data_IF_802638018941
#
_entry.id   IF_802638018941
#
_cell.length_a   1.000
_cell.length_b   1.000
_cell.length_c   1.000
_cell.angle_alpha   90.00
_cell.angle_beta   90.00
_cell.angle_gamma   90.00
#
_symmetry.space_group_name_H-M   'P 1'
#
loop_
_entity.id
_entity.type
_entity.pdbx_description
1 polymer ?
#
# COMPACT_ATOMS: atom_id res chain seq x y z
N UNK A 1 -12.99 11.15 49.45
CA UNK A 1 -13.39 10.60 47.97
C UNK A 1 -13.45 11.57 47.20
N UNK A 2 -12.56 11.00 45.87
CA UNK A 2 -12.29 12.08 44.67
C UNK A 2 -13.32 12.68 43.77
N UNK A 3 -13.53 13.95 43.94
CA UNK A 3 -14.64 15.22 43.42
C UNK A 3 -15.09 14.34 41.81
N UNK A 4 -16.10 14.49 41.56
CA UNK A 4 -16.45 13.82 40.10
C UNK A 4 -15.71 14.98 39.10
N UNK A 5 -15.39 16.05 39.61
CA UNK A 5 -14.42 16.81 38.38
C UNK A 5 -13.05 16.29 38.22
N UNK A 6 -12.16 15.74 38.81
CA UNK A 6 -11.23 14.74 38.63
C UNK A 6 -11.49 13.81 37.51
N UNK A 7 -12.29 13.15 37.40
CA UNK A 7 -12.81 11.78 37.00
C UNK A 7 -13.23 12.17 35.41
N UNK A 8 -13.80 13.13 34.89
CA UNK A 8 -14.29 13.67 33.81
C UNK A 8 -12.56 14.21 33.01
N UNK A 9 -12.06 14.61 33.54
CA UNK A 9 -10.50 15.12 33.33
C UNK A 9 -9.94 14.37 32.73
N UNK A 10 -9.42 13.14 33.61
CA UNK A 10 -8.73 12.35 32.61
C UNK A 10 -9.38 11.04 31.90
N UNK A 11 -10.68 10.76 31.87
CA UNK A 11 -11.07 10.30 30.69
C UNK A 11 -11.06 11.23 29.58
N UNK A 12 -11.06 12.44 29.37
CA UNK A 12 -11.27 12.76 27.95
C UNK A 12 -9.28 13.24 27.31
N UNK A 13 -8.23 12.57 28.43
CA UNK A 13 -6.95 12.91 27.96
C UNK A 13 -6.29 12.25 26.62
N UNK A 14 -7.12 10.54 27.20
CA UNK A 14 -6.91 9.80 25.99
C UNK A 14 -7.36 10.25 24.36
N UNK A 15 -8.69 10.80 24.66
CA UNK A 15 -9.43 10.92 23.69
C UNK A 15 -8.89 12.04 22.94
N UNK A 16 -8.64 13.17 23.35
CA UNK A 16 -8.23 14.26 22.65
C UNK A 16 -6.66 14.61 22.32
N UNK A 17 -5.92 13.25 23.08
CA UNK A 17 -4.32 13.05 22.34
C UNK A 17 -4.39 12.81 21.31
N UNK A 18 -5.55 11.19 21.29
CA UNK A 18 -5.65 10.25 20.27
C UNK A 18 -6.17 11.31 18.83
N UNK A 19 -7.08 12.21 18.92
CA UNK A 19 -8.37 13.10 17.41
C UNK A 19 -6.52 14.17 17.73
N UNK A 20 -5.91 14.88 18.38
CA UNK A 20 -4.83 15.44 18.05
C UNK A 20 -3.67 15.18 16.83
N UNK A 21 -3.30 13.29 17.57
CA UNK A 21 -2.89 12.88 16.89
C UNK A 21 -2.92 12.76 15.55
N UNK A 22 -3.98 12.05 15.34
CA UNK A 22 -4.86 12.04 14.47
C UNK A 22 -5.22 12.97 12.98
N UNK A 23 -5.49 13.99 13.76
CA UNK A 23 -4.98 15.52 12.78
C UNK A 23 -3.79 15.91 12.33
N UNK A 24 -2.86 15.47 13.10
CA UNK A 24 -1.46 15.65 12.67
C UNK A 24 -1.16 14.58 11.91
N UNK A 25 -0.99 13.74 12.08
CA UNK A 25 -1.10 13.01 11.12
C UNK A 25 -1.97 13.31 9.59
N UNK A 26 -3.28 13.04 9.61
CA UNK A 26 -3.65 13.84 8.57
C UNK A 26 -2.91 14.61 7.76
N UNK A 27 -2.39 15.68 8.39
CA UNK A 27 -2.00 17.19 8.20
C UNK A 27 -0.46 16.72 7.63
N UNK A 28 0.15 15.57 7.73
CA UNK A 28 1.64 14.89 7.56
C UNK A 28 1.19 14.20 6.16
N UNK A 29 0.44 13.29 6.04
CA UNK A 29 0.23 12.63 5.03
C UNK A 29 -0.24 13.90 3.95
N UNK A 30 -1.53 14.80 4.05
CA UNK A 30 -1.67 15.90 2.69
C UNK A 30 -0.25 16.64 2.76
N UNK A 31 0.48 16.57 2.96
CA UNK A 31 2.09 17.58 2.42
C UNK A 31 2.66 16.14 2.09
N UNK A 32 2.43 14.84 1.95
CA UNK A 32 3.30 13.91 1.38
C UNK A 32 3.22 12.75 0.41
N UNK A 33 1.61 13.38 0.59
CA UNK A 33 0.91 11.89 -0.28
C UNK A 33 -0.54 12.35 -1.18
N UNK A 34 -0.45 12.41 -1.93
CA UNK A 34 -2.00 12.68 -2.49
C UNK A 34 -3.00 11.48 -2.33
N UNK A 35 -4.39 11.33 -1.63
CA UNK A 35 -5.06 10.28 -1.40
C UNK A 35 -6.41 10.55 -2.29
N UNK A 36 -7.22 9.29 -3.23
CA UNK A 36 -7.72 9.64 -4.13
C UNK A 36 -8.92 7.83 -3.69
N UNK A 37 -10.12 8.29 -3.60
CA UNK A 37 -11.14 6.98 -3.46
C UNK A 37 -12.69 7.01 -4.56
N UNK A 38 -12.77 5.98 -4.91
CA UNK A 38 -13.53 6.11 -5.66
C UNK A 38 -14.24 4.70 -5.66
N UNK A 39 -15.71 4.57 -6.68
CA UNK A 39 -16.05 3.40 -7.05
C UNK A 39 -15.59 3.54 -8.42
N UNK A 40 -15.34 2.14 -9.03
CA UNK A 40 -15.45 2.38 -10.37
C UNK A 40 -17.10 2.14 -10.99
N UNK A 41 -16.93 3.38 -11.71
CA UNK A 41 -18.67 3.32 -12.60
C UNK A 41 -18.89 2.08 -13.60
N UNK A 42 -20.16 1.77 -13.58
CA UNK A 42 -20.52 0.73 -14.13
C UNK A 42 -20.97 0.42 -15.93
N UNK A 43 -20.33 1.99 -16.43
CA UNK A 43 -20.03 2.51 -17.63
C UNK A 43 -19.15 3.49 -17.18
N UNK A 44 -18.70 3.86 -18.43
CA UNK A 44 -17.78 5.15 -19.07
C UNK A 44 -18.99 5.56 -19.63
N UNK A 45 -19.56 6.97 -18.91
CA UNK A 45 -20.68 7.58 -19.67
C UNK A 45 -19.71 8.21 -20.57
N UNK A 46 -20.56 8.35 -21.62
CA UNK A 46 -19.83 9.29 -22.96
C UNK A 46 -19.64 10.83 -22.26
N UNK A 47 -20.24 11.40 -21.19
CA UNK A 47 -20.61 12.36 -21.07
C UNK A 47 -20.00 13.39 -19.94
N UNK A 48 -18.24 13.28 -19.90
CA UNK A 48 -17.69 14.11 -18.97
C UNK A 48 -16.64 14.70 -20.05
N UNK A 49 -16.97 14.83 -21.30
CA UNK A 49 -15.19 15.62 -21.35
C UNK A 49 -15.61 17.27 -20.92
N UNK A 50 -15.08 18.04 -19.81
CA UNK A 50 -14.39 18.76 -19.67
C UNK A 50 -14.32 19.37 -17.97
N UNK A 51 -12.89 19.16 -17.75
CA UNK A 51 -12.11 20.26 -16.36
C UNK A 51 -11.96 18.69 -15.30
N UNK A 52 -10.70 18.33 -15.74
CA UNK A 52 -9.57 18.32 -14.30
C UNK A 52 -10.14 16.92 -13.74
N UNK A 53 -11.21 15.91 -14.46
CA UNK A 53 -11.29 14.74 -13.21
C UNK A 53 -10.12 13.97 -13.00
N UNK A 54 -9.99 14.15 -11.56
CA UNK A 54 -8.66 12.64 -11.22
C UNK A 54 -8.90 11.22 -11.92
N UNK A 55 -7.84 11.20 -13.43
CA UNK A 55 -8.11 10.28 -13.77
C UNK A 55 -8.49 8.40 -13.02
N UNK A 56 -9.34 7.91 -12.95
CA UNK A 56 -9.56 6.80 -12.19
C UNK A 56 -8.54 6.43 -12.46
N UNK A 57 -8.02 5.08 -11.62
CA UNK A 57 -6.86 4.60 -11.53
C UNK A 57 -6.88 2.91 -12.27
N UNK A 58 -5.67 2.84 -13.23
CA UNK A 58 -5.76 1.73 -14.10
C UNK A 58 -6.28 0.58 -13.13
N UNK A 59 -6.54 -0.35 -13.53
CA UNK A 59 -7.16 -1.71 -12.89
C UNK A 59 -5.97 -2.44 -12.59
N UNK A 60 -6.15 -3.06 -10.84
CA UNK A 60 -4.97 -4.39 -10.99
C UNK A 60 -4.60 -5.27 -12.82
N UNK A 61 -3.45 -5.85 -12.45
CA UNK A 61 -3.41 -6.65 -13.49
C UNK A 61 -3.62 -7.97 -12.79
N UNK A 62 -3.62 -8.61 -11.49
CA UNK A 62 -4.12 -9.58 -10.72
C UNK A 62 -5.88 -9.39 -10.68
N UNK A 63 -6.28 -8.36 -11.09
CA UNK A 63 -7.73 -8.41 -11.07
C UNK A 63 -8.50 -9.83 -11.72
N UNK A 64 -9.33 -10.49 -11.26
CA UNK A 64 -10.04 -11.59 -11.86
C UNK A 64 -11.07 -10.95 -13.09
N UNK A 65 -10.98 -11.93 -14.10
CA UNK A 65 -11.32 -11.21 -15.21
C UNK A 65 -12.88 -11.22 -15.01
N UNK A 66 -13.97 -11.97 -14.59
CA UNK A 66 -15.22 -11.98 -14.38
C UNK A 66 -15.16 -10.90 -13.47
N UNK A 67 -14.38 -10.03 -12.35
CA UNK A 67 -14.63 -9.15 -11.97
C UNK A 67 -14.47 -8.07 -12.96
N UNK A 68 -13.74 -7.76 -13.16
CA UNK A 68 -13.53 -6.84 -14.72
C UNK A 68 -14.52 -6.65 -15.80
N UNK A 69 -15.04 -7.77 -15.91
CA UNK A 69 -15.81 -7.53 -17.24
C UNK A 69 -17.55 -7.77 -16.88
N UNK A 70 -17.87 -7.69 -15.97
CA UNK A 70 -19.21 -8.00 -15.21
C UNK A 70 -19.45 -6.94 -14.30
N UNK A 71 -18.90 -5.36 -14.74
CA UNK A 71 -19.53 -3.89 -13.67
C UNK A 71 -21.21 -4.01 -13.01
N UNK A 72 -22.07 -4.91 -13.60
CA UNK A 72 -23.36 -5.26 -13.13
C UNK A 72 -23.64 -5.89 -12.15
N UNK A 73 -22.53 -6.85 -12.01
CA UNK A 73 -22.59 -7.96 -11.10
C UNK A 73 -21.79 -7.63 -9.55
N UNK A 74 -20.74 -6.78 -10.05
CA UNK A 74 -19.48 -6.47 -8.94
C UNK A 74 -19.40 -5.23 -8.44
N UNK A 75 -19.93 -4.59 -7.47
CA UNK A 75 -19.37 -3.15 -6.89
C UNK A 75 -17.80 -2.99 -6.45
N UNK A 76 -16.93 -2.80 -7.32
CA UNK A 76 -15.57 -2.38 -7.22
C UNK A 76 -15.21 -0.80 -6.67
N UNK A 77 -14.67 -0.99 -5.58
CA UNK A 77 -14.65 0.57 -4.92
C UNK A 77 -12.76 0.37 -4.76
N UNK A 78 -12.08 1.09 -4.68
CA UNK A 78 -10.54 1.45 -4.61
C UNK A 78 -10.33 2.71 -3.82
N UNK A 79 -9.40 2.91 -3.22
CA UNK A 79 -8.91 3.90 -2.73
C UNK A 79 -6.84 3.84 -3.33
N UNK A 80 -6.51 4.81 -3.38
CA UNK A 80 -4.96 5.10 -3.97
C UNK A 80 -4.18 6.14 -3.33
N UNK A 81 -3.13 5.93 -2.85
CA UNK A 81 -2.09 6.88 -2.19
C UNK A 81 -0.75 7.13 -3.07
N UNK A 82 -0.58 8.40 -3.86
CA UNK A 82 0.61 8.62 -4.46
C UNK A 82 1.52 9.37 -3.90
N UNK A 83 2.59 9.28 -3.25
CA UNK A 83 3.42 10.07 -2.86
C UNK A 83 3.77 11.21 -3.97
N UNK A 84 4.25 12.46 -2.96
CA UNK A 84 4.81 13.33 -3.66
C UNK A 84 6.01 12.53 -4.41
N UNK A 85 6.93 13.72 -5.09
CA UNK A 85 8.27 12.98 -5.98
C UNK A 85 9.20 12.84 -5.20
N UNK A 86 9.76 12.05 -5.13
CA UNK A 86 11.08 11.84 -3.92
C UNK A 86 12.66 11.53 -4.89
N UNK A 87 13.45 12.56 -4.68
CA UNK A 87 14.54 12.31 -5.17
C UNK A 87 15.32 11.29 -5.12
N UNK A 88 15.95 10.65 -6.53
CA UNK A 88 16.55 9.52 -6.36
C UNK A 88 17.51 9.30 -5.82
N UNK A 89 18.04 10.58 -5.56
CA UNK A 89 19.51 10.26 -4.77
C UNK A 89 19.66 10.10 -3.04
N UNK A 90 18.18 10.70 -2.62
CA UNK A 90 17.97 9.74 -1.29
C UNK A 90 17.68 8.50 -1.05
N UNK A 91 17.16 8.53 -2.22
CA UNK A 91 16.77 6.71 -2.24
C UNK A 91 18.53 6.22 -2.68
N UNK A 92 19.08 6.15 -3.52
CA UNK A 92 20.49 5.53 -3.80
C UNK A 92 21.65 5.91 -2.54
N UNK A 93 21.69 6.96 -2.11
CA UNK A 93 22.18 6.87 -1.26
C UNK A 93 21.71 5.86 0.46
N UNK A 94 20.28 5.82 0.51
CA UNK A 94 19.87 4.74 1.43
C UNK A 94 20.57 3.72 1.16
N UNK A 95 20.20 3.24 -0.26
CA UNK A 95 20.65 2.11 -0.92
C UNK A 95 22.40 1.49 -0.24
N UNK A 96 23.05 2.74 -0.93
CA UNK A 96 24.80 2.28 -0.95
C UNK A 96 24.98 2.22 0.78
N UNK A 97 23.91 2.49 1.77
CA UNK A 97 24.02 2.79 2.97
C UNK A 97 24.12 1.39 3.60
N UNK A 98 22.39 0.38 3.13
CA UNK A 98 22.25 -0.54 3.76
C UNK A 98 22.83 -2.24 2.73
N UNK A 99 23.93 -1.85 1.91
CA UNK A 99 24.32 -2.77 1.18
C UNK A 99 25.46 -3.60 1.71
N UNK A 100 25.42 -4.65 2.45
CA UNK A 100 25.99 -5.71 2.92
C UNK A 100 27.43 -6.17 2.33
N UNK A 101 28.93 -5.99 2.80
CA UNK A 101 29.68 -6.16 1.91
C UNK A 101 30.38 -7.89 1.22
N UNK A 102 28.71 -8.27 1.17
CA UNK A 102 29.23 -9.89 0.88
C UNK A 102 29.01 -10.00 -0.65
N UNK A 103 29.75 -11.16 -1.46
CA UNK A 103 29.76 -11.35 -2.96
C UNK A 103 27.86 -12.08 -2.83
N UNK A 104 27.23 -11.47 -3.38
CA UNK A 104 25.53 -11.92 -4.25
C UNK A 104 25.80 -13.38 -4.26
N UNK A 105 24.82 -14.63 -3.47
CA UNK A 105 24.33 -15.39 -4.49
C UNK A 105 23.55 -15.55 -6.12
N UNK A 106 24.13 -16.54 -6.83
CA UNK A 106 23.82 -16.45 -8.37
C UNK A 106 22.50 -16.31 -8.64
N UNK A 107 21.82 -15.27 -9.04
CA UNK A 107 20.45 -15.10 -9.86
C UNK A 107 19.87 -16.11 -10.16
N UNK A 108 19.16 -16.94 -9.82
CA UNK A 108 17.90 -17.70 -10.22
C UNK A 108 17.37 -17.99 -11.60
N UNK A 109 17.70 -18.53 -12.91
CA UNK A 109 17.69 -18.19 -14.12
C UNK A 109 16.28 -18.75 -14.35
N UNK A 110 15.27 -17.58 -14.71
CA UNK A 110 13.90 -17.36 -15.42
C UNK A 110 12.74 -17.30 -14.58
N UNK A 111 13.40 -16.26 -13.45
CA UNK A 111 12.43 -15.42 -12.69
C UNK A 111 12.72 -13.92 -12.63
N UNK A 112 12.16 -12.81 -12.87
CA UNK A 112 12.50 -11.68 -12.82
C UNK A 112 12.57 -11.22 -11.43
N UNK A 113 13.32 -11.04 -10.41
CA UNK A 113 12.91 -10.60 -9.25
C UNK A 113 12.57 -9.19 -9.26
N UNK A 114 12.01 -9.13 -8.39
CA UNK A 114 11.51 -7.60 -7.67
C UNK A 114 12.43 -6.69 -7.62
N UNK A 115 12.90 -5.62 -8.29
CA UNK A 115 13.65 -4.70 -7.79
C UNK A 115 14.13 -4.08 -6.16
N UNK A 116 15.47 -3.91 -6.18
CA UNK A 116 15.64 -3.91 -4.49
C UNK A 116 15.10 -2.66 -4.03
N UNK A 117 15.15 -1.78 -5.15
CA UNK A 117 14.14 -0.44 -4.27
C UNK A 117 12.48 -1.20 -3.94
N UNK A 118 11.86 -1.66 -4.99
CA UNK A 118 10.40 -2.47 -4.50
C UNK A 118 10.21 -3.48 -3.90
N UNK A 119 11.53 -4.58 -3.57
CA UNK A 119 11.22 -4.87 -2.19
C UNK A 119 11.61 -4.41 -0.99
N UNK A 120 12.77 -3.55 -1.42
CA UNK A 120 12.71 -2.68 0.57
C UNK A 120 11.30 -2.01 0.86
N UNK A 121 10.97 -1.59 0.03
CA UNK A 121 9.26 -0.71 0.03
C UNK A 121 8.27 -1.32 0.58
N UNK A 122 8.05 -2.45 -0.41
CA UNK A 122 6.81 -3.59 0.13
C UNK A 122 7.26 -4.37 1.14
N UNK A 123 8.32 -4.53 2.15
CA UNK A 123 9.02 -5.06 3.49
C UNK A 123 8.60 -4.19 4.06
N UNK A 124 9.27 -2.97 3.96
CA UNK A 124 9.10 -2.04 4.87
C UNK A 124 7.24 -1.40 5.17
N UNK A 125 6.77 -1.90 4.18
CA UNK A 125 5.20 -1.44 4.21
C UNK A 125 4.39 -1.82 5.03
N UNK A 126 5.04 -3.75 4.04
CA UNK A 126 3.98 -4.67 5.06
C UNK A 126 4.44 -5.07 6.77
N UNK A 127 5.95 -4.43 7.00
CA UNK A 127 6.41 -4.84 8.21
C UNK A 127 5.50 -3.41 9.14
N UNK A 128 5.03 -2.48 8.62
CA UNK A 128 4.55 -1.05 9.44
C UNK A 128 2.64 -1.94 9.57
N UNK A 129 2.62 -2.14 7.98
CA UNK A 129 1.03 -2.84 8.31
C UNK A 129 0.74 -3.60 9.32
N UNK A 130 1.80 -4.76 9.70
CA UNK A 130 2.06 -5.39 10.37
C UNK A 130 1.52 -5.56 12.13
N UNK A 131 1.81 -4.06 12.26
CA UNK A 131 1.85 -3.60 13.62
C UNK A 131 0.17 -2.53 13.96
N UNK A 132 -0.33 -2.19 12.60
CA UNK A 132 -1.78 -1.85 13.05
C UNK A 132 -2.74 -2.63 13.66
N UNK A 133 -3.93 -1.84 14.15
CA UNK A 133 -4.64 -2.85 14.77
C UNK A 133 -5.67 -3.47 13.71
N UNK A 134 -6.02 -3.15 12.78
CA UNK A 134 -6.19 -4.35 11.24
C UNK A 134 -5.30 -5.63 11.36
N UNK A 135 -4.20 -5.48 11.27
CA UNK A 135 -3.31 -6.66 11.07
C UNK A 135 -3.58 -7.26 12.31
N UNK A 136 -3.82 -6.97 13.70
CA UNK A 136 -3.89 -7.46 14.98
C UNK A 136 -5.32 -8.46 14.79
N UNK A 137 -6.57 -7.70 14.10
CA UNK A 137 -7.51 -8.39 14.10
C UNK A 137 -7.22 -9.61 13.08
N UNK A 138 -7.04 -8.87 12.06
CA UNK A 138 -6.30 -10.18 11.03
C UNK A 138 -5.79 -11.36 11.32
N UNK A 139 -4.79 -11.28 12.29
CA UNK A 139 -3.94 -12.26 12.94
C UNK A 139 -4.68 -12.89 14.12
N UNK A 140 -6.02 -12.64 14.89
CA UNK A 140 -6.22 -12.49 15.72
C UNK A 140 -7.39 -13.85 15.26
N UNK A 141 -7.91 -13.81 13.70
CA UNK A 141 -8.83 -14.57 12.98
C UNK A 141 -8.58 -15.54 12.59
N UNK A 142 -7.17 -15.76 12.49
CA UNK A 142 -6.23 -16.49 12.24
C UNK A 142 -6.00 -17.69 13.02
N UNK A 143 -6.16 -19.05 13.01
CA UNK A 143 -6.04 -20.38 14.39
C UNK A 143 -4.74 -20.95 14.28
N UNK A 144 -4.23 -21.11 12.80
CA UNK A 144 -2.69 -21.85 12.28
C UNK A 144 -1.35 -20.65 12.90
N UNK A 145 -0.68 -21.53 13.65
CA UNK A 145 0.60 -20.79 13.67
C UNK A 145 1.50 -20.50 13.10
N UNK A 146 1.23 -21.46 12.22
CA UNK A 146 2.16 -21.15 10.81
C UNK A 146 2.25 -20.11 10.55
N UNK A 147 0.89 -19.70 10.06
CA UNK A 147 0.23 -18.69 9.12
C UNK A 147 0.28 -17.42 9.51
N UNK A 148 0.10 -17.17 10.85
CA UNK A 148 0.22 -16.44 11.94
C UNK A 148 1.90 -15.57 11.94
N UNK A 149 2.79 -16.42 11.95
CA UNK A 149 4.30 -16.18 11.52
C UNK A 149 4.60 -15.15 10.22
N UNK A 150 3.67 -15.39 9.30
CA UNK A 150 3.63 -14.28 8.52
C UNK A 150 3.56 -12.65 8.62
N UNK A 151 3.17 -12.34 9.79
CA UNK A 151 3.12 -11.06 10.33
C UNK A 151 4.39 -10.45 11.11
N UNK A 152 5.53 -11.60 11.11
CA UNK A 152 6.42 -11.42 12.36
C UNK A 152 7.59 -10.61 11.26
N UNK A 153 8.46 -9.95 11.51
CA UNK A 153 9.39 -8.68 11.16
C UNK A 153 10.22 -9.64 10.63
N UNK A 154 10.78 -10.66 10.99
CA UNK A 154 11.84 -11.54 10.48
C UNK A 154 10.88 -12.48 8.97
N UNK A 155 9.90 -12.88 8.92
CA UNK A 155 9.68 -13.26 8.10
C UNK A 155 9.26 -12.60 6.60
N UNK A 156 8.78 -11.22 7.04
CA UNK A 156 8.24 -10.10 5.91
C UNK A 156 9.37 -9.51 5.30
N UNK A 157 10.53 -9.49 6.23
CA UNK A 157 12.54 -9.27 5.57
C UNK A 157 12.96 -10.18 4.92
N UNK A 158 12.43 -11.37 4.98
CA UNK A 158 13.06 -12.48 3.80
C UNK A 158 12.50 -12.68 2.46
N UNK A 159 11.22 -12.04 2.51
CA UNK A 159 10.59 -12.17 1.35
C UNK A 159 10.99 -11.59 0.21
N UNK A 160 10.82 -12.50 -0.93
CA UNK A 160 11.02 -11.82 -2.29
C UNK A 160 10.53 -11.48 -3.10
N UNK A 161 8.48 -11.48 -2.28
CA UNK A 161 7.83 -10.93 -3.12
C UNK A 161 7.33 -11.93 -4.73
N UNK A 162 7.96 -12.96 -4.38
CA UNK A 162 7.66 -14.18 -5.51
C UNK A 162 6.06 -14.08 -5.42
N UNK A 163 5.52 -14.64 -6.84
CA UNK A 163 4.28 -15.43 -6.67
C UNK A 163 3.85 -16.37 -6.17
N UNK A 164 2.65 -16.08 -5.04
CA UNK A 164 2.56 -17.19 -4.08
C UNK A 164 3.19 -16.85 -2.43
N UNK A 165 4.07 -16.38 -2.45
CA UNK A 165 4.54 -15.31 -1.22
C UNK A 165 3.36 -15.15 -0.14
N UNK A 166 3.48 -15.92 0.98
CA UNK A 166 2.07 -14.98 2.07
C UNK A 166 2.95 -13.98 2.61
N UNK A 167 1.93 -13.11 3.08
CA UNK A 167 2.14 -11.92 3.53
C UNK A 167 0.98 -11.54 4.48
N UNK A 168 1.13 -11.19 6.04
CA UNK A 168 0.68 -11.11 6.66
C UNK A 168 -0.70 -11.24 6.75
N UNK A 169 -1.32 -13.23 6.81
CA UNK A 169 -1.60 -14.03 6.99
C UNK A 169 -2.75 -14.09 5.99
N UNK A 170 -2.96 -13.22 5.55
CA UNK A 170 -4.50 -13.78 4.13
C UNK A 170 -3.86 -12.33 2.56
N UNK A 171 -2.82 -11.93 2.90
CA UNK A 171 -2.44 -11.54 1.54
C UNK A 171 -1.21 -12.05 0.86
N UNK A 172 -1.37 -12.91 -0.47
CA UNK A 172 -0.36 -13.78 -1.38
C UNK A 172 -0.49 -12.80 -2.35
N UNK A 173 0.73 -12.45 -2.69
CA UNK A 173 1.39 -12.40 -4.08
C UNK A 173 1.17 -12.81 -5.37
N UNK A 174 0.20 -11.76 -5.80
CA UNK A 174 -1.03 -12.56 -7.20
C UNK A 174 0.45 -12.40 -8.88
N UNK A 175 0.97 -10.97 -8.88
CA UNK A 175 1.91 -10.53 -9.40
C UNK A 175 2.72 -9.51 -8.78
N UNK A 176 4.05 -9.86 -9.41
CA UNK A 176 4.96 -8.67 -9.70
C UNK A 176 6.05 -8.63 -11.29
N UNK A 177 6.41 -7.81 -11.24
CA UNK A 177 6.86 -6.80 -12.54
C UNK A 177 6.72 -5.39 -13.09
N UNK A 178 6.85 -5.37 -14.07
CA UNK A 178 6.32 -4.13 -14.62
C UNK A 178 5.15 -3.36 -14.30
N UNK A 179 5.32 -2.15 -14.26
CA UNK A 179 3.90 -1.62 -13.55
C UNK A 179 2.64 -1.38 -14.85
N UNK A 180 1.98 -0.66 -14.86
CA UNK A 180 1.18 0.26 -16.25
C UNK A 180 1.67 1.42 -16.68
N UNK A 181 2.79 2.19 -15.76
CA UNK A 181 3.63 3.06 -16.29
C UNK A 181 4.90 2.59 -16.36
N UNK A 182 5.23 3.44 -18.14
CA UNK A 182 6.63 3.04 -18.21
C UNK A 182 7.75 3.23 -17.42
N UNK A 183 9.04 2.16 -16.79
CA UNK A 183 9.54 2.41 -16.24
C UNK A 183 9.25 2.31 -14.57
N UNK A 184 7.78 2.05 -14.25
CA UNK A 184 7.74 1.30 -13.39
C UNK A 184 7.57 -0.20 -13.03
N UNK A 185 7.37 -0.48 -11.46
CA UNK A 185 7.46 -1.99 -11.12
C UNK A 185 6.61 -1.76 -9.96
N UNK A 186 5.77 -3.07 -9.32
CA UNK A 186 4.75 -3.29 -8.81
C UNK A 186 4.56 -4.45 -8.18
N UNK A 187 4.17 -4.57 -7.08
CA UNK A 187 3.87 -5.83 -6.75
C UNK A 187 2.32 -6.01 -6.27
N UNK A 188 1.78 -6.92 -6.27
CA UNK A 188 0.09 -6.82 -6.19
C UNK A 188 -0.57 -7.81 -5.41
N UNK A 189 -0.57 -8.11 -4.58
CA UNK A 189 -1.65 -8.80 -3.41
C UNK A 189 -2.81 -9.25 -3.07
N UNK A 190 -3.17 -10.42 -3.67
CA UNK A 190 -4.45 -10.34 -3.24
C UNK A 190 -5.09 -11.05 -1.88
N UNK A 191 -6.47 -11.05 -1.38
CA UNK A 191 -6.83 -11.22 -0.41
C UNK A 191 -6.92 -12.58 -0.54
N UNK A 192 -6.41 -13.77 0.19
CA UNK A 192 -6.72 -15.06 0.04
C UNK A 192 -6.77 -16.14 1.20
N UNK A 193 -7.67 -15.45 1.98
CA UNK A 193 -8.46 -16.11 3.25
C UNK A 193 -8.29 -17.55 3.85
N UNK A 194 -7.25 -18.57 4.51
CA UNK A 194 -6.89 -19.59 4.85
C UNK A 194 -8.14 -20.26 5.22
N UNK A 195 -8.25 -21.17 4.76
CA UNK A 195 -9.64 -22.31 5.17
C UNK A 195 -10.23 -22.20 6.19
N UNK A 196 -9.49 -21.53 7.11
CA UNK A 196 -9.44 -21.56 8.58
C UNK A 196 -10.06 -20.05 9.36
N UNK A 197 -10.01 -19.73 8.41
CA UNK A 197 -10.45 -17.73 8.29
C UNK A 197 -12.25 -17.67 9.23
N UNK A 198 -11.84 -16.77 10.34
CA UNK A 198 -13.16 -16.48 11.01
C UNK A 198 -13.52 -15.50 10.84
N UNK A 199 -12.88 -14.79 10.71
CA UNK A 199 -13.10 -12.89 10.07
C UNK A 199 -14.05 -13.19 8.65
N UNK A 200 -14.31 -11.63 8.70
CA UNK A 200 -15.51 -11.24 7.39
C UNK A 200 -14.77 -12.10 6.38
N UNK A 201 -15.63 -12.34 5.02
CA UNK A 201 -15.11 -11.96 3.48
C UNK A 201 -15.44 -11.32 3.27
N UNK A 202 -13.81 -11.16 2.68
CA UNK A 202 -13.45 -9.88 2.03
C UNK A 202 -12.29 -9.99 0.99
N UNK A 203 -13.18 -9.86 -0.70
CA UNK A 203 -12.23 -9.65 -1.53
C UNK A 203 -11.60 -8.23 -2.19
N UNK A 204 -10.55 -9.00 -2.06
CA UNK A 204 -9.26 -7.52 -2.63
C UNK A 204 -8.09 -7.92 -3.27
N UNK A 205 -7.33 -6.46 -3.64
CA UNK A 205 -5.95 -6.63 -3.74
C UNK A 205 -5.69 -5.03 -3.61
N UNK A 206 -4.35 -5.41 -2.99
CA UNK A 206 -3.43 -4.61 -2.62
C UNK A 206 -1.99 -4.41 -3.33
N UNK A 207 -1.92 -3.12 -3.79
CA UNK A 207 -0.59 -2.42 -4.82
C UNK A 207 0.53 -1.63 -4.28
N UNK A 208 1.65 -2.41 -4.42
CA UNK A 208 2.77 -1.53 -4.05
C UNK A 208 3.15 -1.25 -5.46
N UNK A 209 3.42 0.10 -6.03
CA UNK A 209 4.27 0.39 -7.21
C UNK A 209 5.06 1.33 -6.79
N UNK A 210 6.37 1.33 -7.28
CA UNK A 210 7.49 2.15 -7.61
C UNK A 210 7.63 2.79 -8.60
N UNK A 211 7.40 4.11 -9.45
CA UNK A 211 7.57 4.62 -10.58
C UNK A 211 9.14 5.31 -10.53
N UNK A 212 9.80 5.31 -11.52
CA UNK A 212 10.98 5.58 -11.94
C UNK A 212 10.74 6.88 -12.79
N UNK A 213 11.44 7.94 -12.79
CA UNK A 213 11.70 9.39 -13.82
C UNK A 213 12.28 8.58 -15.44
N UNK A 214 11.53 8.80 -16.11
CA UNK A 214 11.96 8.53 -17.46
C UNK A 214 13.50 8.78 -17.85
N UNK A 215 14.15 7.70 -18.79
CA UNK A 215 15.46 7.90 -19.13
C UNK A 215 15.89 9.10 -20.12
N UNK A 216 16.54 10.35 -19.50
CA UNK A 216 16.81 11.14 -20.68
C UNK A 216 18.56 10.46 -21.09
N UNK A 217 18.83 11.15 -22.14
CA UNK A 217 19.68 10.75 -23.22
C UNK A 217 21.14 11.49 -22.18
N UNK A 218 22.53 10.76 -22.56
CA UNK A 218 23.90 10.65 -21.72
C UNK A 218 24.58 11.83 -21.55
N UNK A 219 24.21 13.35 -22.39
CA UNK A 219 25.04 14.50 -21.82
C UNK A 219 24.09 15.45 -20.87
N UNK A 220 22.93 15.48 -21.12
CA UNK A 220 21.74 15.30 -19.72
C UNK A 220 21.87 14.86 -18.53
N UNK A 221 22.63 13.53 -18.36
CA UNK A 221 22.30 12.86 -17.68
C UNK A 221 23.27 13.10 -16.53
N UNK A 222 23.79 13.98 -15.95
CA UNK A 222 24.32 14.17 -14.60
C UNK A 222 23.51 14.88 -13.59
N UNK A 223 23.00 15.83 -14.56
CA UNK A 223 22.04 17.10 -13.98
C UNK A 223 20.25 16.40 -13.82
N UNK A 224 20.41 15.26 -14.98
CA UNK A 224 19.06 14.84 -14.41
C UNK A 224 18.83 13.45 -14.12
N UNK A 225 20.18 12.89 -13.82
CA UNK A 225 20.27 12.43 -12.57
C UNK A 225 19.92 12.50 -11.34
N UNK A 226 20.64 13.93 -11.18
CA UNK A 226 20.45 14.81 -9.87
C UNK A 226 18.65 15.18 -9.32
N UNK A 227 17.86 15.25 -10.82
CA UNK A 227 16.78 15.64 -11.00
C UNK A 227 15.56 14.59 -10.71
N UNK A 228 16.53 13.20 -11.09
CA UNK A 228 15.26 12.35 -11.30
C UNK A 228 14.24 12.03 -9.85
N UNK A 229 12.88 11.53 -10.32
CA UNK A 229 12.30 11.72 -9.17
C UNK A 229 11.52 10.05 -8.91
N UNK A 230 11.52 9.98 -7.82
CA UNK A 230 10.74 8.43 -7.58
C UNK A 230 9.17 8.76 -7.01
N UNK A 231 8.38 8.11 -7.58
CA UNK A 231 7.03 8.19 -7.01
C UNK A 231 6.80 6.62 -6.49
N UNK A 232 5.85 6.97 -5.39
CA UNK A 232 5.46 5.69 -4.84
C UNK A 232 4.07 5.42 -4.37
N UNK A 233 3.72 4.56 -4.54
CA UNK A 233 2.07 4.20 -4.45
C UNK A 233 1.64 2.87 -3.92
N UNK A 234 0.77 3.27 -2.93
CA UNK A 234 -0.25 2.16 -2.23
C UNK A 234 -1.53 2.44 -3.11
N UNK A 235 -2.10 1.35 -3.26
CA UNK A 235 -3.61 1.01 -3.87
C UNK A 235 -4.14 -0.13 -3.10
N UNK A 236 -5.32 -0.14 -2.75
CA UNK A 236 -6.39 -1.03 -2.44
C UNK A 236 -7.61 -1.45 -3.07
N UNK A 237 -7.81 -2.17 -3.91
CA UNK A 237 -9.00 -2.82 -4.31
C UNK A 237 -9.70 -3.36 -3.81
N UNK A 238 -10.83 -3.53 -3.29
CA UNK A 238 -11.69 -4.42 -2.61
C UNK A 238 -13.21 -4.55 -3.81
N UNK A 239 -13.73 -5.62 -3.33
CA UNK A 239 -15.11 -5.70 -4.61
C UNK A 239 -15.68 -7.06 -3.86
N UNK A 240 -17.10 -6.63 -3.77
CA UNK A 240 -18.07 -7.42 -3.91
C UNK A 240 -19.60 -7.26 -4.58
N UNK A 241 -20.72 -8.31 -4.46
CA UNK A 241 -21.62 -8.10 -5.49
C UNK A 241 -22.46 -7.43 -4.94
N UNK A 242 -22.96 -7.44 -6.05
CA UNK A 242 -24.11 -6.36 -5.20
C UNK A 242 -25.06 -6.95 -4.79
N UNK A 243 -25.71 -6.52 -3.32
CA UNK A 243 -26.17 -7.04 -3.01
C UNK A 243 -25.94 -7.41 -1.46
N UNK A 244 -24.88 -7.31 -1.74
CA UNK A 244 -23.75 -7.49 -0.44
C UNK A 244 -23.52 -6.27 0.38
N UNK A 245 -23.25 -7.00 1.35
CA UNK A 245 -22.52 -5.63 2.54
C UNK A 245 -21.53 -4.63 2.43
N UNK A 246 -21.68 -3.26 1.75
CA UNK A 246 -20.86 -2.41 1.52
C UNK A 246 -19.00 -2.85 2.14
N UNK A 247 -17.92 -2.42 1.67
CA UNK A 247 -17.33 -2.83 1.99
C UNK A 247 -16.65 -1.45 2.44
N UNK A 248 -15.50 -1.63 3.41
CA UNK A 248 -14.74 0.10 4.24
C UNK A 248 -14.52 0.45 3.51
N UNK A 249 -13.86 0.38 2.08
CA UNK A 249 -14.12 1.86 1.32
C UNK A 249 -15.35 2.85 0.77
N UNK A 250 -16.35 1.94 0.80
CA UNK A 250 -17.80 2.50 0.47
C UNK A 250 -18.45 3.54 1.05
N UNK A 251 -18.32 3.17 2.51
CA UNK A 251 -18.32 4.04 3.55
C UNK A 251 -18.05 5.39 3.86
N UNK A 252 -18.10 6.45 4.17
CA UNK A 252 -17.29 7.93 4.12
C UNK A 252 -16.21 7.52 5.50
N UNK A 253 -16.63 6.73 6.55
CA UNK A 253 -15.83 6.96 8.14
C UNK A 253 -14.24 5.78 7.52
N UNK A 254 -15.25 4.32 6.52
CA UNK A 254 -14.14 3.71 6.62
C UNK A 254 -13.29 3.88 5.22
N UNK A 255 -13.52 4.92 4.30
CA UNK A 255 -12.71 5.37 3.57
C UNK A 255 -11.66 6.41 3.46
N UNK A 256 -12.35 7.53 4.83
CA UNK A 256 -11.44 8.05 6.02
C UNK A 256 -10.32 7.35 6.56
N UNK A 257 -10.72 6.83 6.96
CA UNK A 257 -9.81 5.73 8.09
C UNK A 257 -8.59 4.85 6.89
N UNK A 258 -9.44 4.23 5.92
CA UNK A 258 -8.21 3.68 5.32
C UNK A 258 -7.59 4.42 4.38
N UNK A 259 -7.61 5.54 3.60
CA UNK A 259 -7.40 6.58 3.48
C UNK A 259 -5.78 7.23 4.21
N UNK A 260 -6.12 7.32 5.36
CA UNK A 260 -5.29 7.81 6.66
C UNK A 260 -4.58 6.59 7.03
N UNK A 261 -4.86 4.87 6.30
CA UNK A 261 -3.69 3.74 6.86
C UNK A 261 -2.61 4.39 5.61
N UNK A 262 -3.21 3.98 4.47
CA UNK A 262 -2.50 3.50 3.15
C UNK A 262 -1.18 5.16 2.54
N UNK A 263 -1.85 6.45 3.48
CA UNK A 263 -1.40 7.87 3.19
C UNK A 263 -0.02 7.26 4.39
N UNK A 264 -0.30 6.58 5.68
CA UNK A 264 0.54 6.59 5.89
C UNK A 264 1.58 5.39 6.29
N UNK A 265 1.39 4.52 5.58
CA UNK A 265 1.59 3.66 5.17
C UNK A 265 2.62 3.60 3.71
N UNK A 266 2.46 4.73 3.00
CA UNK A 266 3.49 5.37 2.28
C UNK A 266 4.50 5.87 2.56
N UNK A 267 4.07 6.27 3.26
CA UNK A 267 5.28 7.66 4.54
C UNK A 267 6.07 6.89 5.01
N UNK A 268 6.09 6.02 5.78
CA UNK A 268 6.50 4.60 6.47
C UNK A 268 7.53 3.70 5.24
N UNK A 269 6.74 3.79 4.18
CA UNK A 269 7.64 3.17 3.14
C UNK A 269 8.79 4.03 2.60
N UNK A 270 8.75 5.08 2.16
CA UNK A 270 9.73 6.30 1.81
C UNK A 270 10.69 5.78 3.49
N UNK A 271 9.93 6.18 3.99
CA UNK A 271 11.39 6.38 5.55
C UNK A 271 11.96 5.41 5.42
N UNK A 272 11.64 3.80 4.73
CA UNK A 272 12.63 2.72 4.48
C UNK A 272 13.48 2.53 3.42
N UNK A 273 13.14 3.42 2.89
CA UNK A 273 14.11 3.36 1.21
C UNK A 273 14.62 4.65 1.08
N UNK A 274 14.69 5.49 2.10
CA UNK A 274 14.98 6.90 1.91
C UNK A 274 16.11 7.52 3.38
N UNK A 275 17.16 8.42 2.77
CA UNK A 275 18.03 8.76 4.26
C UNK A 275 16.68 10.08 4.58
N UNK A 276 16.54 10.42 5.66
CA UNK A 276 15.88 11.14 6.28
C UNK A 276 16.81 12.83 6.71
N UNK A 277 16.53 13.08 5.88
CA UNK A 277 16.91 14.48 6.44
C UNK A 277 16.40 14.96 7.34
N UNK A 278 16.82 15.45 8.46
CA UNK A 278 16.47 15.89 9.78
C UNK A 278 15.67 16.76 9.85
#
# INVERSE_FOLDING_TARGET
>A
MPSASHIATWGLLPITLGAVYLYLLERRIARAATLSSGRRAHRPSAASSSSAAAATPPLPLSLPQDVASNPSTWVLAYERAVSNPVPAWRVSQHQAQQQPTAPDAKPSAGKTEASPLLRAYARTVQSAFSWTPQAFAIRASIPEPAIRRSFDAAWIQNLAFDEGDLVNGVYKVAYRGPGRVPGSERVELVIEAPPSWTGPEVRGIIVAEVRGGAEAEAEAEAEAKAARQVVFVNETWLWRREGEKATMLETAVGKWFHGLLAGWLVMRGIAGVTTENG
#
